data_IF_204324368310
#
_entry.id   IF_204324368310
#
_cell.length_a   1.000
_cell.length_b   1.000
_cell.length_c   1.000
_cell.angle_alpha   90.00
_cell.angle_beta   90.00
_cell.angle_gamma   90.00
#
_symmetry.space_group_name_H-M   'P 1'
#
loop_
_entity.id
_entity.type
_entity.pdbx_description
1 polymer ?
#
# COMPACT_ATOMS: atom_id res chain seq x y z
N UNK A 1 -9.05 -0.46 71.25
CA UNK A 1 -8.97 0.20 69.94
C UNK A 1 -7.87 0.44 69.67
N UNK A 2 -7.14 -0.49 68.65
CA UNK A 2 -5.57 0.16 67.82
C UNK A 2 -6.20 0.14 66.61
N UNK A 3 -5.68 1.38 65.95
CA UNK A 3 -6.29 1.17 64.50
C UNK A 3 -4.91 0.83 64.07
N UNK A 4 -5.03 0.00 63.14
CA UNK A 4 -3.65 -0.56 62.15
C UNK A 4 -3.73 0.40 60.80
N UNK A 5 -2.89 1.13 60.66
CA UNK A 5 -2.91 1.84 59.78
C UNK A 5 -1.62 0.94 58.64
N UNK A 6 -2.54 0.32 57.39
CA UNK A 6 -2.04 -0.20 56.17
C UNK A 6 -1.41 1.05 55.43
N UNK A 7 0.23 1.07 55.86
CA UNK A 7 0.53 1.64 54.90
C UNK A 7 0.77 1.21 53.49
N UNK A 8 0.48 2.00 52.65
CA UNK A 8 0.33 2.22 51.20
C UNK A 8 1.64 2.26 50.74
N UNK A 9 2.41 0.92 50.32
CA UNK A 9 3.50 1.15 49.72
C UNK A 9 3.21 2.02 48.25
N UNK A 10 4.15 2.84 47.95
CA UNK A 10 4.05 3.55 46.59
C UNK A 10 4.04 2.71 45.60
N UNK A 11 3.59 2.36 44.58
CA UNK A 11 4.13 1.21 43.30
C UNK A 11 5.19 2.35 42.66
N UNK A 12 6.57 2.05 42.39
CA UNK A 12 7.85 1.83 42.27
C UNK A 12 7.05 2.28 40.52
N UNK A 13 6.76 3.76 40.04
CA UNK A 13 6.84 3.78 38.36
C UNK A 13 8.05 3.14 37.87
N UNK A 14 7.65 1.84 37.53
CA UNK A 14 8.92 1.31 36.39
C UNK A 14 8.74 2.45 35.29
N UNK A 15 9.78 2.97 35.18
CA UNK A 15 9.87 3.80 34.07
C UNK A 15 9.69 3.49 32.43
N UNK A 16 9.39 4.24 31.81
CA UNK A 16 8.77 3.45 30.09
C UNK A 16 9.48 2.31 29.74
N UNK A 17 9.45 1.10 29.96
CA UNK A 17 10.26 -0.27 29.52
C UNK A 17 10.02 0.06 28.00
N UNK A 18 11.58 0.30 27.68
CA UNK A 18 11.79 0.45 26.24
C UNK A 18 11.49 -0.99 25.60
N UNK A 19 11.41 -0.98 24.40
CA UNK A 19 10.86 -1.92 23.42
C UNK A 19 12.13 -3.23 23.32
N UNK A 20 12.08 -4.53 23.47
CA UNK A 20 13.38 -5.37 23.89
C UNK A 20 14.28 -4.99 22.20
N UNK A 21 15.33 -5.48 22.76
CA UNK A 21 16.26 -4.97 21.38
C UNK A 21 15.49 -6.19 20.24
N UNK A 22 15.25 -7.31 20.48
CA UNK A 22 14.71 -8.48 19.91
C UNK A 22 13.18 -7.97 18.83
N UNK A 23 12.63 -6.93 19.89
CA UNK A 23 11.41 -6.31 19.48
C UNK A 23 11.71 -5.14 17.92
N UNK A 24 12.65 -4.64 18.46
CA UNK A 24 13.00 -3.92 17.48
C UNK A 24 13.84 -4.42 15.92
N UNK A 25 14.39 -5.42 16.38
CA UNK A 25 15.34 -6.55 14.95
C UNK A 25 13.81 -7.15 14.49
N UNK A 26 13.11 -7.25 14.84
CA UNK A 26 11.65 -7.88 14.02
C UNK A 26 10.75 -6.78 13.61
N UNK A 27 10.70 -5.70 14.18
CA UNK A 27 10.17 -4.48 13.64
C UNK A 27 10.65 -4.19 12.43
N UNK A 28 11.81 -3.95 12.21
CA UNK A 28 12.58 -3.47 10.98
C UNK A 28 12.60 -4.23 9.96
N UNK A 29 13.32 -5.69 10.49
CA UNK A 29 13.09 -6.32 9.31
C UNK A 29 12.02 -6.96 8.86
N UNK A 30 11.07 -7.26 9.78
CA UNK A 30 9.73 -7.87 8.86
C UNK A 30 8.92 -6.42 8.42
N UNK A 31 8.77 -5.21 9.06
CA UNK A 31 8.52 -4.05 7.99
C UNK A 31 9.06 -3.39 6.84
N UNK A 32 10.69 -3.85 7.08
CA UNK A 32 11.35 -3.74 5.66
C UNK A 32 11.02 -4.57 5.03
N UNK A 33 11.07 -5.53 4.45
CA UNK A 33 11.16 -6.60 3.95
C UNK A 33 9.77 -7.08 3.34
N UNK A 34 8.44 -6.92 4.37
CA UNK A 34 7.20 -6.81 4.13
C UNK A 34 6.70 -5.35 2.93
N UNK A 35 7.43 -4.22 3.44
CA UNK A 35 7.34 -3.00 2.31
C UNK A 35 8.18 -3.35 0.76
N UNK A 36 8.59 -4.30 0.98
CA UNK A 36 9.64 -4.56 -0.57
C UNK A 36 8.64 -5.49 -1.00
N UNK A 37 7.82 -6.46 -0.22
CA UNK A 37 7.34 -7.14 -1.13
C UNK A 37 6.16 -6.41 -1.73
N UNK A 38 5.51 -5.65 -0.81
CA UNK A 38 4.14 -4.63 -2.09
C UNK A 38 4.98 -3.99 -2.77
N UNK A 39 6.10 -3.22 -2.61
CA UNK A 39 7.01 -2.51 -3.79
C UNK A 39 6.85 -3.38 -5.18
N UNK A 40 7.12 -4.80 -4.97
CA UNK A 40 7.44 -5.77 -6.01
C UNK A 40 6.13 -5.84 -6.85
N UNK A 41 5.12 -5.93 -5.82
CA UNK A 41 4.13 -6.53 -6.53
C UNK A 41 3.20 -5.39 -6.88
N UNK A 42 2.94 -4.34 -6.06
CA UNK A 42 2.83 -2.89 -6.90
C UNK A 42 3.26 -2.60 -7.91
N UNK A 43 4.26 -2.81 -8.44
CA UNK A 43 5.06 -2.14 -9.05
C UNK A 43 6.32 -2.81 -10.59
N UNK A 44 6.96 -4.21 -9.99
CA UNK A 44 7.35 -5.02 -11.09
C UNK A 44 7.02 -6.12 -11.32
N UNK A 45 5.65 -6.72 -10.71
CA UNK A 45 5.57 -7.59 -11.35
C UNK A 45 4.16 -6.92 -12.61
N UNK A 46 3.72 -5.76 -12.27
CA UNK A 46 3.01 -5.43 -13.54
C UNK A 46 3.89 -5.09 -14.32
N UNK A 47 5.60 -4.50 -13.98
CA UNK A 47 6.33 -4.37 -15.60
C UNK A 47 6.50 -5.78 -16.20
N UNK A 48 6.41 -6.91 -15.18
CA UNK A 48 6.96 -8.15 -15.66
C UNK A 48 5.92 -8.73 -16.25
N UNK A 49 4.83 -8.75 -15.66
CA UNK A 49 3.37 -8.97 -17.17
C UNK A 49 3.48 -8.16 -18.75
N UNK A 50 3.95 -6.90 -18.38
CA UNK A 50 4.34 -6.29 -19.77
C UNK A 50 5.20 -6.67 -20.25
N UNK A 51 6.22 -7.26 -19.80
CA UNK A 51 7.79 -7.14 -20.73
C UNK A 51 7.80 -8.48 -21.22
N UNK A 52 7.02 -9.39 -20.23
CA UNK A 52 6.79 -11.28 -20.41
C UNK A 52 5.62 -11.98 -20.89
N UNK A 53 4.56 -11.36 -20.73
CA UNK A 53 3.58 -12.56 -20.99
C UNK A 53 2.58 -11.22 -21.79
N UNK A 54 2.01 -10.03 -21.51
CA UNK A 54 1.12 -9.68 -22.59
C UNK A 54 1.25 -7.67 -22.26
N UNK A 55 0.88 -7.24 -22.98
CA UNK A 55 1.00 -5.94 -23.12
C UNK A 55 -0.46 -5.25 -23.03
N UNK A 56 -1.51 -5.91 -22.74
CA UNK A 56 -2.42 -5.85 -22.48
C UNK A 56 -3.16 -5.11 -21.28
N UNK A 57 -2.85 -3.38 -21.28
CA UNK A 57 -3.06 -3.08 -19.66
C UNK A 57 -4.25 -3.83 -19.60
N UNK A 58 -5.70 -4.00 -19.68
CA UNK A 58 -6.44 -4.74 -18.70
C UNK A 58 -6.38 -6.30 -17.86
N UNK A 59 -4.90 -6.74 -19.08
CA UNK A 59 -4.60 -7.90 -18.07
C UNK A 59 -4.05 -7.12 -16.75
N UNK A 60 -3.12 -6.68 -16.56
CA UNK A 60 -2.54 -5.50 -15.70
C UNK A 60 -3.84 -5.29 -14.95
N UNK A 61 -4.74 -4.78 -14.94
CA UNK A 61 -5.48 -3.84 -14.13
C UNK A 61 -6.95 -5.29 -13.71
N UNK A 62 -6.98 -6.04 -13.94
CA UNK A 62 -7.45 -7.55 -13.87
C UNK A 62 -6.75 -8.24 -12.27
N UNK A 63 -5.15 -8.20 -13.25
CA UNK A 63 -4.14 -8.75 -12.18
C UNK A 63 -4.57 -7.78 -10.26
N UNK A 64 -4.26 -6.21 -10.74
CA UNK A 64 -4.24 -5.22 -9.18
C UNK A 64 -5.71 -5.41 -8.82
N UNK A 65 -6.79 -5.23 -9.42
CA UNK A 65 -7.97 -5.61 -8.86
C UNK A 65 -8.63 -6.97 -8.11
N UNK A 66 -7.94 -8.35 -8.89
CA UNK A 66 -8.21 -9.41 -8.27
C UNK A 66 -7.16 -9.63 -6.95
N UNK A 67 -6.03 -8.75 -6.99
CA UNK A 67 -5.14 -8.98 -5.80
C UNK A 67 -5.57 -8.20 -4.63
N UNK A 68 -6.03 -7.16 -4.81
CA UNK A 68 -6.99 -6.18 -4.26
C UNK A 68 -7.90 -7.06 -3.18
N UNK A 69 -9.01 -7.74 -4.22
CA UNK A 69 -10.19 -8.47 -3.48
C UNK A 69 -9.65 -9.33 -2.22
N UNK A 70 -8.31 -9.84 -3.08
CA UNK A 70 -7.75 -11.24 -1.91
C UNK A 70 -7.32 -10.88 -0.92
N UNK A 71 -6.05 -9.66 -0.93
CA UNK A 71 -5.58 -9.11 0.20
C UNK A 71 -6.80 -8.83 0.90
N UNK A 72 -7.71 -7.89 0.85
CA UNK A 72 -8.31 -7.40 1.73
C UNK A 72 -9.40 -8.73 2.47
N UNK A 73 -9.84 -9.82 2.05
CA UNK A 73 -10.55 -10.75 2.23
C UNK A 73 -9.54 -11.50 3.18
N UNK A 74 -8.22 -11.66 2.63
CA UNK A 74 -7.18 -12.24 3.70
C UNK A 74 -6.86 -11.68 4.75
N UNK A 75 -7.13 -9.86 5.10
CA UNK A 75 -6.65 -9.69 5.70
C UNK A 75 -7.80 -9.38 7.18
N UNK A 76 -9.11 -9.50 6.57
CA UNK A 76 -9.92 -9.49 7.55
C UNK A 76 -10.60 -10.92 8.23
N UNK A 77 -9.78 -12.13 7.11
CA UNK A 77 -10.44 -13.50 7.50
C UNK A 77 -9.28 -13.95 8.81
N UNK A 78 -7.76 -13.83 7.79
CA UNK A 78 -6.72 -14.20 9.00
C UNK A 78 -6.49 -13.38 10.25
N UNK A 79 -6.71 -12.26 10.08
CA UNK A 79 -6.63 -11.02 10.89
C UNK A 79 -7.98 -11.74 12.10
N UNK A 80 -8.58 -12.17 11.71
CA UNK A 80 -9.96 -12.45 12.62
C UNK A 80 -9.11 -14.36 13.08
N UNK A 81 -9.02 -14.54 13.08
CA UNK A 81 -8.07 -16.01 12.89
C UNK A 81 -7.14 -15.98 13.74
N UNK A 82 -6.11 -15.11 13.76
CA UNK A 82 -4.99 -14.78 14.33
C UNK A 82 -5.41 -14.38 15.32
N UNK A 83 -6.10 -13.31 15.83
CA UNK A 83 -6.52 -12.76 17.07
C UNK A 83 -7.59 -14.22 17.59
N UNK A 84 -8.39 -14.79 17.61
CA UNK A 84 -8.85 -15.81 18.09
C UNK A 84 -7.65 -17.64 18.74
N UNK A 85 -6.77 -16.77 18.13
CA UNK A 85 -5.50 -18.19 18.17
C UNK A 85 -4.85 -17.46 18.84
N UNK A 86 -4.44 -16.49 18.97
CA UNK A 86 -3.57 -15.68 19.73
C UNK A 86 -2.21 -16.38 19.04
N UNK A 87 -2.14 -17.01 18.40
CA UNK A 87 -0.52 -17.18 17.94
C UNK A 87 -0.07 -16.41 16.41
N UNK A 88 0.20 -14.89 16.42
CA UNK A 88 0.77 -13.91 15.63
C UNK A 88 2.45 -14.64 15.65
N UNK A 89 3.16 -15.52 16.08
CA UNK A 89 4.78 -16.02 15.45
C UNK A 89 4.35 -16.48 14.45
N UNK A 90 2.95 -17.68 14.58
CA UNK A 90 2.92 -18.53 13.23
C UNK A 90 2.15 -18.06 12.12
N UNK A 91 1.57 -17.33 12.04
CA UNK A 91 1.36 -16.67 11.15
C UNK A 91 2.20 -15.75 10.28
N UNK A 92 2.73 -15.08 11.04
CA UNK A 92 4.04 -13.87 10.92
C UNK A 92 4.59 -14.64 9.98
N UNK A 93 5.62 -16.05 10.86
CA UNK A 93 6.69 -16.71 10.22
C UNK A 93 6.28 -17.65 9.27
N UNK A 94 4.71 -18.13 9.20
CA UNK A 94 5.12 -18.88 8.06
C UNK A 94 4.18 -18.08 6.88
N UNK A 95 3.79 -17.23 7.02
CA UNK A 95 3.09 -16.25 5.81
C UNK A 95 3.98 -15.68 5.13
N UNK A 96 5.40 -15.20 5.96
CA UNK A 96 6.40 -14.60 5.20
C UNK A 96 7.23 -15.66 4.72
N UNK A 97 7.12 -16.83 4.90
CA UNK A 97 7.80 -18.07 4.18
C UNK A 97 7.17 -18.68 3.44
N UNK A 98 5.66 -19.03 3.00
CA UNK A 98 5.25 -18.94 1.96
C UNK A 98 4.92 -17.88 1.18
N UNK A 99 5.02 -16.40 1.60
CA UNK A 99 4.51 -15.62 0.43
C UNK A 99 5.96 -15.39 0.08
N UNK A 100 7.65 -15.59 0.52
CA UNK A 100 8.30 -15.77 -0.41
C UNK A 100 8.22 -16.60 -1.06
N UNK A 101 8.02 -17.89 -0.92
CA UNK A 101 7.61 -19.59 -1.99
C UNK A 101 6.83 -18.81 -3.34
N UNK A 102 5.64 -18.48 -3.22
CA UNK A 102 4.83 -17.64 -3.97
C UNK A 102 5.59 -16.97 -4.52
N UNK A 103 6.49 -15.68 -4.53
CA UNK A 103 7.01 -14.82 -5.23
C UNK A 103 8.49 -15.23 -5.72
N UNK A 104 8.55 -16.54 -5.62
CA UNK A 104 9.76 -16.97 -6.21
C UNK A 104 9.26 -18.03 -7.53
N UNK A 105 8.33 -18.39 -6.94
CA UNK A 105 7.43 -19.22 -8.32
C UNK A 105 7.43 -18.23 -9.41
N UNK A 106 7.24 -16.80 -9.76
CA UNK A 106 6.97 -16.04 -10.55
C UNK A 106 8.57 -15.59 -11.66
N UNK A 107 9.21 -16.41 -11.24
CA UNK A 107 10.69 -16.72 -11.86
C UNK A 107 10.47 -17.64 -12.63
N UNK A 108 9.58 -18.67 -12.45
CA UNK A 108 9.78 -19.90 -13.37
C UNK A 108 8.17 -19.82 -13.97
N UNK A 109 6.94 -18.58 -14.23
CA UNK A 109 6.27 -18.78 -14.66
C UNK A 109 6.39 -17.60 -16.30
N UNK A 110 6.43 -18.33 -17.17
CA UNK A 110 7.04 -18.22 -18.26
C UNK A 110 5.99 -18.45 -19.33
N UNK A 111 5.53 -18.06 -20.54
CA UNK A 111 4.81 -18.78 -21.61
C UNK A 111 5.50 -19.78 -22.65
N UNK A 112 6.95 -19.48 -22.37
CA UNK A 112 7.29 -20.99 -22.54
C UNK A 112 6.63 -22.30 -22.00
N UNK A 113 6.98 -22.13 -20.19
CA UNK A 113 6.96 -23.00 -19.49
C UNK A 113 5.89 -23.42 -19.47
N UNK A 114 4.22 -22.81 -19.55
CA UNK A 114 2.92 -23.02 -20.09
C UNK A 114 3.25 -23.46 -21.25
N UNK A 115 3.30 -23.06 -22.02
CA UNK A 115 3.57 -24.14 -23.79
C UNK A 115 4.32 -25.78 -23.89
N UNK A 116 5.52 -25.56 -22.72
CA UNK A 116 5.92 -26.88 -22.84
C UNK A 116 4.82 -28.03 -21.81
N UNK A 117 4.22 -27.40 -20.78
CA UNK A 117 3.71 -28.28 -19.97
C UNK A 117 2.23 -28.39 -20.43
N UNK A 118 1.17 -27.78 -20.67
CA UNK A 118 -0.31 -27.92 -21.47
C UNK A 118 -0.04 -26.98 -23.11
N UNK A 119 0.37 -27.47 -23.97
CA UNK A 119 0.38 -27.09 -25.34
C UNK A 119 -1.28 -26.96 -25.52
N UNK A 120 -1.60 -25.39 -25.27
CA UNK A 120 -3.20 -24.93 -25.31
C UNK A 120 -3.67 -23.79 -26.62
N UNK A 121 -4.71 -23.92 -27.16
CA UNK A 121 -4.37 -22.65 -28.40
C UNK A 121 -4.20 -21.24 -27.70
N UNK A 122 -4.20 -20.99 -26.71
CA UNK A 122 -3.79 -19.83 -26.59
C UNK A 122 -3.39 -19.55 -25.24
N UNK A 123 -1.69 -20.27 -25.09
CA UNK A 123 -1.30 -19.88 -24.22
C UNK A 123 -0.54 -18.70 -23.35
N UNK A 124 -0.28 -17.39 -24.27
CA UNK A 124 -0.50 -16.24 -23.11
C UNK A 124 -1.71 -15.98 -22.23
N UNK A 125 -3.15 -16.13 -22.94
CA UNK A 125 -4.17 -16.60 -22.01
C UNK A 125 -4.06 -17.10 -20.58
N UNK A 126 -3.36 -18.40 -20.94
CA UNK A 126 -3.47 -19.50 -20.00
C UNK A 126 -2.29 -18.84 -19.07
N UNK A 127 -1.08 -18.31 -19.52
CA UNK A 127 0.02 -17.72 -18.75
C UNK A 127 -0.41 -16.64 -17.90
N UNK A 128 -1.28 -15.86 -18.52
CA UNK A 128 -1.63 -14.35 -17.92
C UNK A 128 -2.69 -14.64 -16.32
N UNK A 129 -3.86 -15.78 -16.85
CA UNK A 129 -4.57 -16.78 -15.92
C UNK A 129 -3.68 -17.07 -14.47
N UNK A 130 -2.63 -17.58 -14.99
CA UNK A 130 -1.70 -18.41 -14.25
C UNK A 130 -1.21 -17.52 -13.15
N UNK A 131 -0.10 -16.31 -13.63
CA UNK A 131 0.32 -15.12 -12.90
C UNK A 131 -0.74 -14.71 -12.12
N UNK A 132 -1.84 -14.69 -12.62
CA UNK A 132 -2.76 -13.18 -11.46
C UNK A 132 -3.37 -14.37 -10.40
N UNK A 133 -3.73 -15.75 -10.58
CA UNK A 133 -4.02 -16.89 -9.36
C UNK A 133 -2.48 -16.89 -8.88
N UNK A 134 -1.19 -16.63 -9.39
CA UNK A 134 0.15 -16.64 -8.55
C UNK A 134 -0.34 -15.59 -7.56
N UNK A 135 -0.74 -14.60 -8.37
CA UNK A 135 -0.40 -12.86 -7.28
C UNK A 135 -1.71 -13.25 -6.61
N UNK A 136 -2.80 -13.47 -6.73
CA UNK A 136 -3.71 -13.70 -5.57
C UNK A 136 -3.38 -14.66 -4.85
N UNK A 137 -2.08 -15.58 -4.30
CA UNK A 137 -2.20 -16.55 -3.70
C UNK A 137 -1.32 -15.80 -3.05
N UNK A 138 -0.21 -14.86 -3.34
CA UNK A 138 0.74 -14.16 -3.13
C UNK A 138 0.31 -12.87 -2.21
N UNK A 139 -0.55 -12.26 -2.41
CA UNK A 139 -1.47 -11.14 -1.36
C UNK A 139 -2.15 -12.02 -0.54
N UNK A 140 -2.55 -12.66 -0.78
CA UNK A 140 -3.47 -13.89 0.23
C UNK A 140 -2.66 -14.02 1.42
N UNK A 141 -1.05 -14.42 1.26
CA UNK A 141 -0.40 -14.94 2.42
C UNK A 141 0.16 -13.61 2.87
N UNK A 142 0.89 -12.43 2.13
CA UNK A 142 1.45 -11.24 2.32
C UNK A 142 0.26 -10.71 3.42
N UNK A 143 -1.11 -10.32 2.84
CA UNK A 143 -1.47 -9.46 3.80
C UNK A 143 -2.44 -10.24 4.98
N UNK A 144 -2.41 -11.33 5.00
CA UNK A 144 -2.46 -12.20 6.42
C UNK A 144 -1.36 -12.16 7.08
N UNK A 145 -0.17 -12.50 6.44
CA UNK A 145 1.07 -11.75 7.36
C UNK A 145 1.77 -10.11 8.33
N UNK A 146 1.11 -9.70 6.90
CA UNK A 146 2.06 -8.29 7.36
C UNK A 146 0.75 -7.66 7.60
N UNK A 147 -0.37 -7.81 6.93
CA UNK A 147 -1.30 -5.76 6.70
C UNK A 147 -2.07 -6.83 8.12
N UNK A 148 -2.38 -7.79 8.19
CA UNK A 148 -3.07 -8.38 9.43
C UNK A 148 -2.20 -8.74 10.84
N UNK A 149 -1.22 -10.05 10.82
CA UNK A 149 -0.75 -10.19 12.29
C UNK A 149 0.68 -9.74 12.59
N UNK A 150 1.25 -9.25 10.96
CA UNK A 150 2.22 -8.27 11.80
C UNK A 150 1.81 -7.00 12.67
N UNK A 151 0.61 -6.58 12.25
CA UNK A 151 0.11 -5.09 12.76
C UNK A 151 -0.20 -5.22 13.38
N UNK A 152 -1.29 -6.21 13.98
CA UNK A 152 -1.63 -7.10 15.37
C UNK A 152 -0.64 -7.02 16.18
N UNK A 153 0.48 -7.47 15.98
CA UNK A 153 1.43 -7.95 16.79
C UNK A 153 2.30 -6.47 17.38
N UNK A 154 2.29 -5.63 16.26
CA UNK A 154 3.16 -4.53 16.78
C UNK A 154 2.41 -3.69 17.75
N UNK A 155 0.75 -4.05 17.44
CA UNK A 155 0.26 -3.30 18.54
C UNK A 155 0.23 -3.83 19.85
N UNK A 156 0.20 -5.01 19.95
CA UNK A 156 0.59 -6.00 20.92
C UNK A 156 1.41 -5.51 22.36
N UNK A 157 2.80 -5.67 21.28
CA UNK A 157 4.11 -4.73 21.71
C UNK A 157 4.19 -3.80 21.88
N UNK A 158 3.44 -2.77 21.73
CA UNK A 158 3.94 -1.71 21.99
C UNK A 158 2.83 -0.77 23.18
N UNK A 159 3.51 0.29 23.82
CA UNK A 159 2.58 0.65 24.65
C UNK A 159 2.71 2.40 24.17
N UNK A 160 1.29 2.83 24.69
CA UNK A 160 1.38 4.12 24.31
C UNK A 160 2.63 5.14 24.70
N UNK A 161 3.44 5.31 25.37
CA UNK A 161 4.38 6.20 25.45
C UNK A 161 5.77 5.67 24.65
N UNK A 162 5.73 4.27 23.84
CA UNK A 162 6.26 3.88 22.82
C UNK A 162 6.35 3.84 21.46
N UNK A 163 4.84 3.89 20.97
CA UNK A 163 4.11 3.86 19.78
C UNK A 163 4.30 4.59 18.83
N UNK A 164 3.92 5.90 19.58
CA UNK A 164 5.02 7.25 18.16
C UNK A 164 6.11 6.85 17.43
N UNK A 165 7.22 6.33 18.67
CA UNK A 165 8.68 5.82 17.79
C UNK A 165 8.29 4.87 16.88
N UNK A 166 7.59 3.72 17.17
CA UNK A 166 7.35 2.73 16.40
C UNK A 166 6.47 2.99 15.25
N UNK A 167 5.90 3.71 15.16
CA UNK A 167 4.94 4.48 14.16
C UNK A 167 6.11 5.07 12.54
N UNK A 168 6.96 5.97 13.73
CA UNK A 168 7.75 6.88 12.85
C UNK A 168 9.12 5.55 12.37
N UNK A 169 9.16 4.40 12.91
CA UNK A 169 10.13 3.70 12.35
C UNK A 169 9.61 3.42 10.99
N UNK A 170 8.42 2.81 11.23
CA UNK A 170 7.41 1.87 9.89
C UNK A 170 7.36 2.83 9.02
N UNK A 171 6.68 3.99 9.25
CA UNK A 171 6.19 4.80 8.30
C UNK A 171 7.42 5.19 7.04
N UNK A 172 8.95 5.30 7.57
CA UNK A 172 10.15 5.43 6.87
C UNK A 172 10.15 3.76 5.95
N UNK A 173 9.35 2.99 6.35
CA UNK A 173 10.06 1.52 5.49
C UNK A 173 9.83 1.25 4.17
N UNK A 174 8.67 1.92 3.56
CA UNK A 174 7.94 2.19 2.51
C UNK A 174 9.06 2.70 1.54
N UNK A 175 9.83 3.72 2.12
CA UNK A 175 11.13 4.67 1.21
C UNK A 175 12.13 4.14 1.01
N UNK A 176 12.43 3.31 2.57
CA UNK A 176 13.49 2.61 1.99
C UNK A 176 13.88 1.23 1.22
N UNK A 177 12.63 0.87 1.43
CA UNK A 177 12.33 -0.76 0.59
C UNK A 177 12.00 -0.27 -0.72
N UNK A 178 11.26 1.14 -1.08
CA UNK A 178 11.63 1.61 -2.55
C UNK A 178 13.07 1.70 -3.11
N UNK A 179 14.02 2.65 -2.41
CA UNK A 179 15.33 2.15 -2.30
C UNK A 179 16.37 1.24 -2.66
N UNK A 180 15.81 0.56 -2.14
CA UNK A 180 16.39 -0.96 -1.90
C UNK A 180 16.47 -1.56 -3.07
N UNK A 181 15.19 -1.83 -3.42
CA UNK A 181 14.47 -2.21 -5.14
C UNK A 181 14.81 -1.62 -5.93
N UNK A 182 14.86 -0.44 -6.01
CA UNK A 182 15.98 0.20 -7.34
C UNK A 182 17.04 0.07 -7.44
N UNK A 183 17.62 0.64 -5.84
CA UNK A 183 19.10 0.85 -5.71
C UNK A 183 19.92 -1.00 -6.11
N UNK A 184 19.28 -1.80 -5.69
CA UNK A 184 19.90 -2.89 -5.32
C UNK A 184 19.52 -4.28 -6.56
N UNK A 185 18.26 -3.78 -6.86
CA UNK A 185 17.41 -5.27 -7.64
C UNK A 185 16.62 -4.80 -8.54
N UNK A 186 16.99 -3.93 -8.88
CA UNK A 186 16.66 -2.73 -10.69
C UNK A 186 16.97 -3.44 -11.79
N UNK A 187 18.73 -3.32 -11.58
CA UNK A 187 19.51 -3.92 -12.72
C UNK A 187 18.74 -5.42 -12.93
N UNK A 188 18.37 -6.28 -12.40
CA UNK A 188 18.21 -7.55 -12.18
C UNK A 188 16.84 -7.62 -13.55
N UNK A 189 15.85 -6.69 -13.47
CA UNK A 189 14.30 -6.09 -14.03
C UNK A 189 14.49 -5.27 -15.41
N UNK A 190 15.55 -4.90 -15.71
CA UNK A 190 16.39 -3.89 -16.44
C UNK A 190 16.72 -5.24 -17.48
N UNK A 191 17.83 -6.10 -17.07
CA UNK A 191 18.86 -6.94 -18.05
C UNK A 191 17.69 -8.30 -18.50
N UNK A 192 16.37 -8.14 -18.12
CA UNK A 192 15.28 -9.11 -18.03
C UNK A 192 15.67 -10.31 -17.71
N UNK A 193 15.96 -10.63 -16.38
CA UNK A 193 16.56 -11.67 -15.71
C UNK A 193 15.81 -11.60 -14.42
N UNK A 194 14.69 -11.71 -14.87
CA UNK A 194 13.21 -12.03 -14.04
C UNK A 194 13.39 -13.11 -13.19
N UNK A 195 13.77 -14.23 -13.22
CA UNK A 195 13.81 -15.63 -12.93
C UNK A 195 15.17 -15.28 -11.33
N UNK A 196 16.00 -14.91 -11.63
CA UNK A 196 17.16 -14.25 -10.79
C UNK A 196 16.20 -13.47 -9.67
N UNK A 197 15.98 -12.32 -10.54
CA UNK A 197 14.97 -11.49 -9.56
C UNK A 197 14.01 -11.73 -8.58
N UNK A 198 12.82 -12.49 -9.14
CA UNK A 198 12.13 -13.01 -8.14
C UNK A 198 12.58 -14.24 -7.41
N UNK A 199 13.61 -14.63 -7.50
CA UNK A 199 13.97 -15.81 -6.90
C UNK A 199 15.08 -15.28 -5.64
N UNK A 200 15.73 -14.12 -5.93
CA UNK A 200 16.37 -13.51 -4.63
C UNK A 200 15.05 -13.02 -3.48
N UNK A 201 14.53 -12.69 -4.24
CA UNK A 201 12.99 -11.69 -3.26
C UNK A 201 12.71 -12.59 -2.22
N UNK A 202 12.14 -13.62 -3.31
CA UNK A 202 11.67 -14.23 -2.65
C UNK A 202 12.42 -15.32 -1.26
N UNK A 203 13.72 -15.40 -1.97
CA UNK A 203 14.52 -16.02 -1.05
C UNK A 203 14.86 -15.38 0.53
N UNK A 204 15.08 -13.82 0.26
CA UNK A 204 15.18 -12.38 1.25
C UNK A 204 13.71 -13.07 2.06
N UNK A 205 12.78 -12.78 1.59
CA UNK A 205 10.96 -12.81 2.21
C UNK A 205 11.29 -14.70 2.89
N UNK A 206 11.72 -15.31 2.83
CA UNK A 206 11.49 -16.57 3.15
C UNK A 206 12.61 -16.69 4.48
N UNK A 207 13.79 -16.35 3.86
CA UNK A 207 13.94 -15.92 4.96
C UNK A 207 14.15 -15.23 6.30
N UNK A 208 13.37 -13.75 6.22
CA UNK A 208 12.54 -13.12 6.99
C UNK A 208 11.58 -13.80 7.58
N UNK A 209 10.72 -14.81 7.29
CA UNK A 209 10.22 -15.71 7.91
C UNK A 209 10.62 -16.58 8.91
N UNK A 210 11.73 -16.89 8.52
CA UNK A 210 12.61 -18.54 9.13
C UNK A 210 12.72 -17.16 10.70
N UNK A 211 13.34 -15.99 10.42
CA UNK A 211 13.70 -15.26 11.26
C UNK A 211 12.99 -14.96 12.09
N UNK A 212 11.54 -14.96 11.78
CA UNK A 212 10.31 -14.59 12.40
C UNK A 212 9.60 -15.00 13.41
N UNK A 213 10.40 -16.89 13.55
CA UNK A 213 10.02 -17.83 14.15
C UNK A 213 11.05 -17.88 15.17
N UNK A 214 12.14 -16.86 15.30
CA UNK A 214 13.19 -16.61 16.31
C UNK A 214 12.85 -15.76 16.84
N UNK A 215 12.23 -14.65 16.25
CA UNK A 215 12.35 -13.11 16.48
C UNK A 215 11.16 -12.63 17.18
N UNK A 216 9.75 -13.00 17.09
CA UNK A 216 8.54 -12.74 17.24
C UNK A 216 7.80 -13.86 18.08
N UNK A 217 7.93 -13.10 19.42
CA UNK A 217 7.03 -13.60 20.30
C UNK A 217 5.61 -13.34 20.76
N UNK A 218 4.69 -14.40 21.04
CA UNK A 218 2.94 -14.16 21.28
C UNK A 218 3.24 -13.61 22.61
N UNK A 219 2.04 -13.07 22.32
CA UNK A 219 1.91 -11.72 24.21
C UNK A 219 0.82 -12.87 24.83
N UNK A 220 1.13 -13.01 26.42
CA UNK A 220 0.39 -13.72 26.99
C UNK A 220 -0.92 -13.14 27.73
N UNK A 221 -1.13 -11.48 27.16
CA UNK A 221 -1.99 -10.88 27.72
C UNK A 221 -3.04 -10.87 26.27
N UNK A 222 -3.23 -11.48 25.70
CA UNK A 222 -3.90 -11.40 23.86
C UNK A 222 -5.83 -11.26 24.51
N UNK A 223 -6.18 -10.00 24.53
CA UNK A 223 -7.39 -10.02 24.56
C UNK A 223 -8.36 -10.25 23.99
N UNK A 224 -8.20 -11.55 23.71
CA UNK A 224 -9.24 -12.36 22.59
C UNK A 224 -10.87 -11.57 22.31
N UNK A 225 -10.71 -10.86 21.50
CA UNK A 225 -11.92 -10.24 20.62
C UNK A 225 -13.01 -11.12 20.06
N UNK A 226 -13.83 -11.31 20.30
CA UNK A 226 -15.28 -11.97 19.61
C UNK A 226 -16.15 -11.33 18.68
N UNK A 227 -15.83 -10.27 17.97
CA UNK A 227 -16.24 -10.02 17.11
C UNK A 227 -15.75 -10.10 15.26
N UNK A 228 -16.69 -10.52 14.82
CA UNK A 228 -15.96 -10.94 13.40
C UNK A 228 -16.14 -9.74 12.48
N UNK A 229 -14.76 -9.45 12.09
CA UNK A 229 -14.40 -8.48 11.37
C UNK A 229 -15.22 -8.04 10.19
N UNK A 230 -15.58 -9.32 9.03
CA UNK A 230 -16.40 -9.18 8.10
C UNK A 230 -18.08 -8.62 8.55
N UNK A 231 -18.54 -8.68 9.84
CA UNK A 231 -19.86 -8.73 10.23
C UNK A 231 -19.78 -7.24 10.61
N UNK A 232 -18.50 -6.61 11.16
CA UNK A 232 -18.38 -5.44 11.71
C UNK A 232 -18.16 -4.24 10.04
N UNK A 233 -17.67 -4.67 9.00
CA UNK A 233 -17.40 -3.76 7.66
C UNK A 233 -18.86 -3.79 7.28
N UNK A 234 -19.43 -5.22 6.93
CA UNK A 234 -21.01 -5.29 6.71
C UNK A 234 -21.81 -3.91 7.19
N UNK A 235 -21.60 -4.14 8.28
CA UNK A 235 -22.46 -3.37 9.54
C UNK A 235 -22.06 -1.78 9.08
N UNK A 236 -20.80 -1.52 8.96
CA UNK A 236 -20.19 -0.52 8.62
C UNK A 236 -20.71 0.23 7.35
N UNK A 237 -21.08 -0.61 6.10
CA UNK A 237 -21.66 -0.16 4.67
C UNK A 237 -23.18 0.13 4.95
N UNK A 238 -24.13 0.13 6.01
CA UNK A 238 -25.52 0.38 6.17
C UNK A 238 -25.36 1.76 6.09
N UNK A 239 -26.13 2.39 5.51
CA UNK A 239 -26.95 3.67 5.12
C UNK A 239 -27.01 4.09 6.25
N UNK A 240 -28.09 3.45 7.72
CA UNK A 240 -27.84 4.13 8.96
C UNK A 240 -26.63 4.54 9.70
N UNK A 241 -25.18 3.65 9.38
CA UNK A 241 -24.13 3.82 9.81
C UNK A 241 -23.24 5.01 9.08
N UNK A 242 -23.68 5.11 7.95
CA UNK A 242 -23.47 6.47 7.02
C UNK A 242 -24.16 7.81 7.31
N UNK A 243 -25.19 7.50 7.65
CA UNK A 243 -26.09 8.88 8.62
C UNK A 243 -25.66 8.93 9.87
N UNK A 244 -24.86 8.02 10.61
CA UNK A 244 -24.98 8.47 11.83
C UNK A 244 -23.46 9.08 12.09
N UNK A 245 -22.51 8.46 10.96
CA UNK A 245 -21.03 9.33 11.63
C UNK A 245 -20.69 9.90 9.55
N UNK A 246 -21.86 10.80 9.15
CA UNK A 246 -21.01 11.68 8.50
C UNK A 246 -19.87 11.90 7.82
N UNK A 247 -19.16 12.63 9.13
CA UNK A 247 -17.97 12.93 8.91
C UNK A 247 -16.79 11.66 8.54
N UNK A 248 -17.03 10.74 9.04
CA UNK A 248 -15.91 9.67 8.81
C UNK A 248 -16.19 9.27 7.12
N UNK A 249 -17.06 8.71 6.60
CA UNK A 249 -17.48 8.59 5.46
C UNK A 249 -17.15 9.59 3.96
N UNK A 250 -17.33 10.72 4.51
CA UNK A 250 -16.72 11.97 3.99
C UNK A 250 -15.59 11.84 3.82
N UNK A 251 -14.52 11.54 4.72
CA UNK A 251 -13.40 11.52 4.71
C UNK A 251 -12.77 10.30 4.00
N UNK A 252 -13.45 8.98 4.22
CA UNK A 252 -13.23 7.79 3.72
C UNK A 252 -13.05 7.85 2.09
N UNK A 253 -14.39 8.39 1.39
CA UNK A 253 -14.98 8.83 0.11
C UNK A 253 -13.46 9.60 -0.15
N UNK A 254 -13.17 10.66 0.49
CA UNK A 254 -11.96 11.74 -0.27
C UNK A 254 -10.65 10.48 -0.07
N UNK A 255 -10.65 9.91 0.87
CA UNK A 255 -9.70 8.65 1.02
C UNK A 255 -9.91 7.73 -0.78
N UNK A 256 -10.64 7.12 -0.88
CA UNK A 256 -11.23 6.56 -2.04
C UNK A 256 -11.07 7.12 -3.31
N UNK A 257 -10.87 8.62 -3.43
CA UNK A 257 -11.18 9.08 -4.73
C UNK A 257 -9.88 9.83 -4.96
N UNK A 258 -9.15 10.01 -3.64
CA UNK A 258 -7.68 10.23 -3.54
C UNK A 258 -6.95 9.10 -4.44
N UNK A 259 -7.17 7.84 -3.65
CA UNK A 259 -6.42 6.49 -4.02
C UNK A 259 -6.86 6.06 -5.32
N UNK A 260 -7.91 6.11 -5.89
CA UNK A 260 -8.74 6.00 -7.38
C UNK A 260 -7.81 6.58 -8.14
N UNK A 261 -7.38 8.12 -8.06
CA UNK A 261 -6.72 8.84 -8.45
C UNK A 261 -5.02 8.70 -9.09
N UNK A 262 -4.95 8.33 -7.88
CA UNK A 262 -3.31 7.19 -7.40
C UNK A 262 -3.23 5.74 -8.61
N UNK A 263 -3.98 5.08 -8.46
CA UNK A 263 -4.26 3.45 -9.39
C UNK A 263 -4.71 3.61 -10.49
N UNK A 264 -5.00 4.90 -11.00
CA UNK A 264 -5.18 5.56 -12.80
C UNK A 264 -3.67 4.83 -13.28
N UNK A 265 -2.22 5.75 -12.36
CA UNK A 265 -0.96 5.77 -12.71
C UNK A 265 -0.48 4.82 -12.63
N UNK A 266 -0.15 4.50 -11.59
CA UNK A 266 0.92 3.58 -10.99
C UNK A 266 1.25 2.50 -11.24
N UNK A 267 0.04 1.75 -11.45
CA UNK A 267 0.38 0.09 -11.82
C UNK A 267 1.17 0.79 -13.48
N UNK A 268 1.42 1.78 -14.46
CA UNK A 268 1.46 1.91 -15.66
C UNK A 268 3.22 3.00 -15.80
N UNK A 269 3.09 3.25 -14.22
CA UNK A 269 4.14 4.45 -14.35
C UNK A 269 5.63 3.80 -14.59
N UNK A 270 6.53 2.94 -14.70
CA UNK A 270 7.32 2.33 -14.68
C UNK A 270 7.33 2.14 -16.48
N UNK A 271 6.53 1.43 -17.11
CA UNK A 271 6.39 1.40 -18.39
C UNK A 271 5.81 2.69 -18.97
N UNK A 272 5.38 3.39 -18.77
CA UNK A 272 5.80 5.00 -18.76
C UNK A 272 6.87 5.58 -19.08
N UNK A 273 7.33 5.76 -18.41
CA UNK A 273 9.09 5.98 -18.05
C UNK A 273 9.65 5.59 -18.72
N UNK A 274 9.83 3.89 -19.18
CA UNK A 274 11.22 3.07 -19.61
C UNK A 274 10.33 2.96 -20.95
N UNK A 275 9.17 2.75 -21.29
CA UNK A 275 8.89 2.40 -22.92
C UNK A 275 8.64 3.52 -23.24
N UNK A 276 7.52 4.53 -23.02
CA UNK A 276 7.16 6.10 -24.13
C UNK A 276 8.47 6.51 -23.48
N UNK A 277 8.48 7.07 -22.50
CA UNK A 277 9.38 8.55 -22.23
C UNK A 277 11.00 8.01 -22.68
N UNK A 278 11.36 6.94 -22.86
CA UNK A 278 12.54 5.77 -22.96
C UNK A 278 13.97 6.16 -22.42
N UNK A 279 13.02 7.33 -20.61
CA UNK A 279 13.89 6.87 -19.68
C UNK A 279 14.79 5.53 -19.08
N UNK A 280 16.22 5.47 -19.45
CA UNK A 280 17.13 4.54 -19.02
C UNK A 280 17.38 4.36 -17.47
N UNK A 281 17.17 6.01 -16.76
CA UNK A 281 17.51 5.83 -15.95
C UNK A 281 16.64 6.26 -14.67
N UNK A 282 15.12 5.75 -15.03
CA UNK A 282 14.08 5.80 -14.14
C UNK A 282 13.81 5.27 -12.60
N UNK A 283 14.90 4.72 -12.43
CA UNK A 283 15.20 4.45 -10.99
C UNK A 283 15.55 5.38 -10.29
N UNK A 284 16.29 6.28 -10.86
CA UNK A 284 17.30 7.49 -10.49
C UNK A 284 16.33 8.53 -10.02
N UNK A 285 15.52 8.70 -11.05
CA UNK A 285 14.23 9.26 -11.17
C UNK A 285 13.27 9.51 -10.00
N UNK A 286 12.68 8.09 -10.15
CA UNK A 286 12.00 7.59 -8.82
C UNK A 286 12.86 7.83 -7.41
N UNK A 287 13.90 7.95 -7.58
CA UNK A 287 14.45 8.02 -6.29
C UNK A 287 14.51 9.48 -5.46
N UNK A 288 15.08 10.39 -6.98
CA UNK A 288 14.79 11.44 -6.27
C UNK A 288 13.79 12.32 -5.94
N UNK A 289 12.87 11.92 -6.41
CA UNK A 289 11.39 12.05 -6.69
C UNK A 289 10.49 11.75 -5.02
N UNK A 290 11.43 10.51 -4.51
CA UNK A 290 10.81 10.00 -3.45
C UNK A 290 11.29 10.19 -1.95
N UNK A 291 12.87 10.77 -1.94
CA UNK A 291 13.03 11.41 -1.21
C UNK A 291 13.04 13.03 -1.39
N UNK A 292 12.67 13.70 -2.48
CA UNK A 292 12.61 14.48 -2.12
C UNK A 292 11.13 15.71 -1.45
N UNK A 293 10.20 14.68 -2.13
CA UNK A 293 8.74 14.17 -1.73
C UNK A 293 8.59 14.36 -0.22
N UNK A 294 9.65 12.63 0.17
CA UNK A 294 9.31 12.76 1.95
C UNK A 294 9.90 14.27 2.80
N UNK A 295 11.24 14.46 2.17
CA UNK A 295 11.49 15.77 2.74
C UNK A 295 10.31 16.39 3.34
N UNK A 296 9.70 17.42 1.64
CA UNK A 296 8.90 18.12 1.84
C UNK A 296 7.44 17.81 2.74
N UNK A 297 7.15 16.55 3.00
CA UNK A 297 6.04 15.83 3.58
C UNK A 297 6.49 16.02 4.87
N UNK A 298 7.76 15.98 5.26
CA UNK A 298 8.31 15.70 6.76
C UNK A 298 8.08 17.79 7.36
N UNK A 299 8.70 18.07 6.38
CA UNK A 299 8.51 19.85 6.66
C UNK A 299 7.11 20.47 6.97
N UNK A 300 6.27 19.59 6.00
CA UNK A 300 4.83 20.45 6.00
C UNK A 300 4.09 19.85 7.32
N UNK A 301 4.47 18.55 8.05
CA UNK A 301 3.64 18.48 9.31
C UNK A 301 3.27 19.32 10.00
N UNK A 302 4.50 20.27 10.45
CA UNK A 302 4.01 21.27 11.60
C UNK A 302 2.87 22.55 10.84
N UNK A 303 3.20 22.60 9.27
CA UNK A 303 1.98 23.75 8.57
C UNK A 303 0.80 23.03 9.04
N UNK A 304 0.49 21.45 8.81
CA UNK A 304 -0.86 20.77 8.98
C UNK A 304 -1.41 21.18 9.82
N UNK A 305 -0.21 21.01 11.48
CA UNK A 305 -1.06 20.99 12.43
C UNK A 305 -1.42 22.72 12.69
N UNK A 306 -1.05 23.53 12.15
CA UNK A 306 -1.03 25.29 12.69
C UNK A 306 -2.25 25.49 11.56
N UNK A 307 -2.43 25.06 10.47
CA UNK A 307 -3.70 25.54 9.95
C UNK A 307 -4.86 25.04 9.71
N UNK A 308 -4.51 23.71 10.49
CA UNK A 308 -5.75 22.61 10.74
C UNK A 308 -5.99 21.86 9.19
N UNK A 309 -6.37 20.14 9.64
CA UNK A 309 -6.21 19.03 8.27
C UNK A 309 -7.38 19.10 8.00
N UNK A 310 -8.37 19.54 7.59
CA UNK A 310 -9.80 19.74 6.97
C UNK A 310 -9.18 21.47 6.20
N UNK A 311 -8.85 22.14 6.62
CA UNK A 311 -8.33 23.26 5.41
C UNK A 311 -7.07 23.28 4.68
N UNK A 312 -6.44 22.62 5.19
CA UNK A 312 -5.27 22.53 4.41
C UNK A 312 -5.35 21.38 3.56
N UNK A 313 -6.18 19.98 3.67
CA UNK A 313 -6.75 19.44 2.36
C UNK A 313 -6.58 20.03 1.36
N UNK A 314 -7.70 20.81 0.89
CA UNK A 314 -7.54 21.34 -0.65
C UNK A 314 -6.66 22.15 -0.61
N UNK A 315 -5.86 22.80 -0.58
CA UNK A 315 -4.72 23.42 -1.20
C UNK A 315 -3.45 22.49 -1.08
N UNK A 316 -3.60 21.20 -0.33
CA UNK A 316 -2.58 19.69 -0.63
C UNK A 316 -3.10 19.40 -1.62
N UNK A 317 -4.29 18.97 -2.06
CA UNK A 317 -4.77 18.65 -3.37
C UNK A 317 -4.84 18.87 -4.31
N UNK A 318 -4.92 20.54 -4.59
CA UNK A 318 -4.13 21.66 -5.57
C UNK A 318 -3.05 21.31 -6.13
N UNK A 319 -2.13 20.87 -5.33
CA UNK A 319 -0.47 20.85 -5.49
C UNK A 319 -0.61 19.80 -6.05
N UNK A 320 -1.48 18.46 -5.67
CA UNK A 320 -0.85 17.08 -6.26
C UNK A 320 -1.86 16.83 -7.90
N UNK A 321 -2.86 17.75 -8.03
CA UNK A 321 -3.25 18.44 -9.32
C UNK A 321 -2.64 19.02 -10.11
N UNK A 322 -2.05 19.81 -9.48
CA UNK A 322 -1.09 20.79 -10.66
C UNK A 322 0.43 19.72 -10.77
N UNK A 323 0.72 18.58 -10.03
CA UNK A 323 1.94 17.48 -10.34
C UNK A 323 1.35 16.85 -11.45
N UNK A 324 0.00 16.68 -11.30
CA UNK A 324 -0.75 15.49 -12.43
C UNK A 324 -0.82 16.39 -13.70
N UNK A 325 -1.02 17.79 -13.71
CA UNK A 325 -0.85 18.18 -14.97
C UNK A 325 0.06 18.86 -15.36
N UNK A 326 1.25 18.78 -14.66
CA UNK A 326 2.74 18.99 -15.02
C UNK A 326 3.73 17.76 -15.75
N UNK A 327 3.20 16.53 -15.16
CA UNK A 327 3.75 15.51 -15.64
C UNK A 327 3.29 15.22 -17.17
N UNK A 328 1.86 15.49 -17.16
CA UNK A 328 1.25 15.56 -18.75
C UNK A 328 1.95 16.05 -19.78
N UNK A 329 3.03 17.07 -19.35
CA UNK A 329 3.57 17.65 -20.05
C UNK A 329 4.74 17.20 -20.14
N UNK A 330 5.53 17.02 -19.06
CA UNK A 330 6.76 17.02 -19.10
C UNK A 330 7.38 15.73 -19.92
N UNK A 331 8.20 16.01 -20.40
CA UNK A 331 9.16 15.31 -21.43
C UNK A 331 10.88 15.39 -21.33
N UNK A 332 11.33 14.07 -21.37
CA UNK A 332 12.88 14.29 -20.56
C UNK A 332 13.16 14.06 -19.01
N UNK A 333 13.75 13.68 -18.68
CA UNK A 333 14.50 13.54 -17.18
C UNK A 333 14.31 14.40 -16.89
N UNK A 334 15.08 15.57 -16.79
CA UNK A 334 14.73 16.68 -15.92
C UNK A 334 13.28 17.42 -15.52
N UNK A 335 12.56 17.55 -16.69
CA UNK A 335 11.29 17.79 -16.53
C UNK A 335 10.52 16.54 -15.18
N UNK A 336 10.76 15.39 -15.81
CA UNK A 336 10.07 14.43 -15.39
C UNK A 336 10.05 14.50 -13.74
N UNK A 337 11.29 14.67 -13.28
CA UNK A 337 11.89 14.57 -11.96
C UNK A 337 11.04 16.26 -11.49
N UNK A 338 11.25 17.02 -11.82
CA UNK A 338 10.29 18.68 -11.79
C UNK A 338 9.05 18.48 -11.60
N UNK A 339 8.31 17.91 -12.27
CA UNK A 339 6.78 17.33 -12.45
C UNK A 339 6.58 16.29 -11.48
N UNK A 340 7.34 15.13 -11.06
CA UNK A 340 7.48 14.20 -10.13
C UNK A 340 7.48 14.63 -8.27
N UNK A 341 8.37 15.46 -8.54
CA UNK A 341 8.75 16.06 -7.15
C UNK A 341 7.22 16.75 -6.72
N UNK A 342 6.63 18.00 -7.70
CA UNK A 342 5.46 18.47 -7.38
C UNK A 342 4.41 16.86 -6.91
N UNK A 343 4.32 15.92 -8.01
CA UNK A 343 3.42 15.22 -7.69
C UNK A 343 3.13 14.36 -6.67
N UNK A 344 4.75 13.66 -6.37
CA UNK A 344 4.35 12.56 -5.13
C UNK A 344 4.66 13.95 -3.62
N UNK A 345 5.25 14.82 -3.55
CA UNK A 345 4.63 15.58 -2.35
C UNK A 345 3.54 16.23 -2.33
N UNK A 346 2.41 16.25 -3.19
CA UNK A 346 1.59 16.88 -3.23
C UNK A 346 0.76 15.44 -2.63
N UNK A 347 1.11 14.15 -3.52
CA UNK A 347 0.51 12.81 -3.24
C UNK A 347 0.39 12.98 -1.36
N UNK A 348 1.51 12.93 -0.90
CA UNK A 348 2.05 13.14 0.73
C UNK A 348 1.40 13.93 1.62
N UNK A 349 1.37 15.37 0.69
CA UNK A 349 0.26 16.24 1.22
C UNK A 349 -0.83 16.24 1.53
N UNK A 350 -1.38 14.99 0.27
CA UNK A 350 -3.26 14.84 1.20
C UNK A 350 -3.15 14.05 1.71
N UNK A 351 -2.29 12.91 1.76
CA UNK A 351 -2.46 11.56 2.62
C UNK A 351 -2.72 11.65 4.17
N UNK A 352 -1.45 12.59 4.53
CA UNK A 352 -1.40 12.82 5.86
C UNK A 352 -2.65 13.17 6.87
N UNK A 353 -3.19 14.82 5.76
CA UNK A 353 -4.23 15.34 6.62
C UNK A 353 -5.74 13.92 6.80
N UNK A 354 -5.53 13.72 5.34
CA UNK A 354 -7.13 11.93 5.20
C UNK A 354 -6.87 11.54 6.29
N UNK A 355 -5.41 11.04 6.29
CA UNK A 355 -5.45 10.03 7.49
C UNK A 355 -5.88 10.31 8.94
N UNK A 356 -5.41 11.39 9.39
CA UNK A 356 -5.56 12.33 10.79
C UNK A 356 -6.97 12.81 10.24
N UNK A 357 -7.91 12.90 9.46
CA UNK A 357 -9.34 13.95 9.77
C UNK A 357 -10.01 11.98 9.91
N UNK A 358 -9.69 10.88 9.24
CA UNK A 358 -10.63 9.33 9.58
C UNK A 358 -10.23 9.46 11.27
N UNK A 359 -9.33 9.31 11.31
CA UNK A 359 -8.74 9.21 13.21
C UNK A 359 -9.62 10.05 14.07
N UNK A 360 -9.70 11.24 13.58
CA UNK A 360 -10.91 11.82 14.31
C UNK A 360 -11.95 11.87 14.56
N UNK A 361 -12.43 11.31 13.47
CA UNK A 361 -14.16 10.98 13.13
C UNK A 361 -14.41 9.04 13.63
N UNK A 362 -13.07 8.81 14.19
CA UNK A 362 -13.39 7.01 14.35
C UNK A 362 -13.93 6.75 15.88
N UNK A 363 -15.11 6.40 16.23
CA UNK A 363 -15.18 6.37 17.53
C UNK A 363 -13.91 5.39 17.83
N UNK A 364 -14.04 5.60 19.41
CA UNK A 364 -12.71 4.95 20.26
C UNK A 364 -12.72 3.32 20.59
N UNK A 365 -14.21 3.44 20.67
CA UNK A 365 -15.03 2.30 21.02
C UNK A 365 -14.93 0.81 19.88
N UNK A 366 -14.47 1.94 18.81
CA UNK A 366 -15.04 1.04 17.42
C UNK A 366 -13.58 1.02 16.01
N UNK A 367 -12.25 1.14 16.97
CA UNK A 367 -11.06 1.07 16.15
C UNK A 367 -10.97 0.15 15.34
N UNK A 368 -11.48 -1.24 15.50
CA UNK A 368 -10.98 -2.39 14.77
C UNK A 368 -12.19 -1.67 13.54
N UNK A 369 -13.84 -1.32 13.83
CA UNK A 369 -14.39 -1.17 12.52
C UNK A 369 -13.94 -0.58 11.38
N UNK A 370 -13.48 0.74 11.67
CA UNK A 370 -12.85 1.80 11.04
C UNK A 370 -11.77 1.45 10.65
N UNK A 371 -10.73 0.44 10.91
CA UNK A 371 -9.97 -0.02 10.21
C UNK A 371 -10.58 -1.35 9.10
N UNK A 372 -11.42 -1.53 9.59
CA UNK A 372 -12.19 -2.47 8.33
C UNK A 372 -12.31 -2.09 7.38
N UNK A 373 -13.18 -0.25 7.65
CA UNK A 373 -13.67 0.49 6.49
C UNK A 373 -12.71 0.61 5.64
N UNK A 374 -11.62 1.67 6.09
CA UNK A 374 -10.34 1.87 5.69
C UNK A 374 -9.53 0.84 4.92
N UNK A 375 -9.36 -0.17 4.56
CA UNK A 375 -9.46 -1.59 3.58
C UNK A 375 -10.31 -1.23 2.97
N UNK A 376 -11.50 -1.23 2.59
CA UNK A 376 -12.40 -1.14 1.59
C UNK A 376 -12.01 -0.07 1.03
N UNK A 377 -12.22 1.24 1.72
CA UNK A 377 -12.49 2.71 0.87
C UNK A 377 -10.75 3.58 0.20
N UNK A 378 -9.95 2.46 1.22
CA UNK A 378 -8.61 2.76 1.03
C UNK A 378 -8.09 2.37 -0.15
N UNK A 379 -8.07 1.09 -0.23
CA UNK A 379 -6.90 -0.11 -0.68
C UNK A 379 -8.04 -0.66 -1.96
N UNK A 380 -9.16 -1.11 -1.45
CA UNK A 380 -9.97 -2.36 -2.08
C UNK A 380 -10.38 -1.23 -3.13
N UNK A 381 -11.41 -0.45 -3.20
CA UNK A 381 -12.08 0.75 -3.73
C UNK A 381 -10.77 1.01 -4.82
N UNK A 382 -9.57 2.18 -4.45
CA UNK A 382 -9.14 2.26 -5.42
C UNK A 382 -8.30 1.16 -6.52
N UNK A 383 -7.85 0.12 -5.98
CA UNK A 383 -7.55 -0.62 -6.77
C UNK A 383 -8.22 -1.79 -7.28
N UNK A 384 -9.46 -1.83 -7.33
CA UNK A 384 -10.39 -2.12 -8.41
C UNK A 384 -11.25 -1.17 -8.90
N UNK A 385 -10.87 0.23 -9.16
CA UNK A 385 -11.39 1.10 -9.95
C UNK A 385 -10.12 1.70 -11.05
N UNK A 386 -9.38 2.21 -10.38
CA UNK A 386 -8.01 2.84 -10.73
C UNK A 386 -7.24 2.46 -11.62
N UNK A 387 -7.25 1.22 -12.41
CA UNK A 387 -6.40 0.23 -12.82
C UNK A 387 -7.12 0.38 -14.34
N UNK A 388 -8.24 -0.12 -14.23
CA UNK A 388 -9.42 -0.07 -15.42
C UNK A 388 -10.04 1.08 -15.71
N UNK A 389 -9.61 2.67 -15.23
CA UNK A 389 -9.42 3.93 -16.04
C UNK A 389 -8.36 4.32 -16.26
N UNK A 390 -7.17 3.95 -16.17
CA UNK A 390 -5.74 3.95 -16.95
C UNK A 390 -5.70 2.69 -17.85
N UNK A 391 -6.25 1.65 -17.91
CA UNK A 391 -6.27 1.01 -19.15
C UNK A 391 -6.89 1.20 -19.93
N UNK A 392 -8.12 1.68 -19.63
CA UNK A 392 -9.05 2.34 -20.43
C UNK A 392 -8.40 4.01 -21.32
N UNK A 393 -7.57 4.62 -20.71
CA UNK A 393 -7.07 5.42 -21.38
C UNK A 393 -6.00 5.09 -22.20
N UNK A 394 -5.22 4.08 -22.08
CA UNK A 394 -4.01 3.46 -22.51
C UNK A 394 -4.42 3.00 -24.04
N UNK A 395 -5.98 2.06 -24.48
CA UNK A 395 -6.18 1.46 -24.95
C UNK A 395 -6.62 2.18 -25.81
N UNK A 396 -7.30 3.52 -25.54
CA UNK A 396 -8.16 4.24 -26.21
C UNK A 396 -7.50 5.24 -26.94
N UNK A 397 -5.95 5.52 -26.46
CA UNK A 397 -5.06 6.30 -27.23
C UNK A 397 -4.27 5.71 -28.11
N UNK A 398 -4.61 3.96 -28.33
CA UNK A 398 -3.49 3.28 -29.59
C UNK A 398 -2.21 3.44 -30.04
N UNK A 399 -1.99 4.44 -28.70
CA UNK A 399 -0.35 4.44 -29.02
C UNK A 399 0.47 2.88 -29.14
N UNK A 400 1.41 2.46 -29.91
CA UNK A 400 2.17 1.49 -30.11
C UNK A 400 3.47 1.80 -29.97
N UNK A 401 4.27 1.10 -29.62
CA UNK A 401 5.94 1.26 -29.68
C UNK A 401 6.55 -0.71 -30.49
N UNK A 402 7.41 -0.83 -30.99
CA UNK A 402 8.03 -1.42 -31.91
C UNK A 402 9.38 -2.57 -30.96
N UNK A 403 9.21 -3.40 -30.16
CA UNK A 403 10.16 -4.36 -29.36
C UNK A 403 10.93 -5.46 -30.14
N UNK A 404 11.18 -5.51 -30.28
CA UNK A 404 12.29 -6.88 -31.20
C UNK A 404 11.48 -7.51 -32.71
N UNK A 405 10.71 -6.77 -33.19
CA UNK A 405 10.25 -6.90 -34.37
C UNK A 405 7.76 -7.19 -33.87
N UNK A 406 7.66 -7.25 -32.05
CA UNK A 406 6.73 -7.35 -31.69
C UNK A 406 6.49 -5.75 -31.36
N UNK A 407 5.18 -5.36 -31.52
CA UNK A 407 3.95 -4.54 -31.96
C UNK A 407 3.29 -4.14 -30.56
N UNK A 408 3.64 -3.41 -29.59
CA UNK A 408 2.99 -3.02 -28.25
C UNK A 408 2.23 -1.98 -27.88
N UNK A 409 1.40 -2.41 -27.03
CA UNK A 409 0.56 -1.02 -26.09
C UNK A 409 1.59 -0.62 -25.53
N UNK A 410 1.57 1.27 -25.36
CA UNK A 410 2.11 2.24 -24.01
C UNK A 410 1.39 2.90 -23.58
N UNK A 411 1.47 2.98 -22.65
CA UNK A 411 1.06 3.84 -21.59
C UNK A 411 1.55 5.58 -21.61
N UNK A 412 0.37 6.31 -22.16
CA UNK A 412 0.79 7.94 -22.79
C UNK A 412 0.56 8.43 -21.36
N UNK A 413 0.96 10.17 -21.62
CA UNK A 413 0.52 10.60 -20.30
C UNK A 413 -0.84 11.16 -20.52
N UNK A 414 -1.53 10.86 -21.05
CA UNK A 414 -3.10 10.81 -20.65
C UNK A 414 -3.78 9.96 -19.44
N UNK A 415 -2.87 9.43 -18.76
CA UNK A 415 -3.43 8.40 -17.64
C UNK A 415 -3.12 9.56 -16.58
N UNK A 416 -1.91 10.81 -16.60
CA UNK A 416 -2.00 11.44 -15.45
C UNK A 416 -3.36 12.62 -15.60
N UNK A 417 -4.02 12.55 -17.12
CA UNK A 417 -5.23 13.84 -17.20
C UNK A 417 -6.25 12.68 -16.62
N UNK A 418 -6.48 11.63 -16.68
CA UNK A 418 -7.87 10.81 -15.91
C UNK A 418 -7.19 10.68 -14.90
N UNK A 419 -6.31 10.40 -14.38
CA UNK A 419 -5.71 10.56 -12.50
C UNK A 419 -6.33 11.78 -11.87
N UNK A 420 -6.02 13.16 -12.50
CA UNK A 420 -6.77 14.55 -12.64
C UNK A 420 -8.10 14.58 -12.32
N UNK A 421 -8.77 14.66 -13.65
CA UNK A 421 -10.24 14.38 -13.61
C UNK A 421 -10.75 13.80 -12.23
N UNK A 422 -10.23 12.47 -12.13
CA UNK A 422 -10.79 11.52 -10.75
C UNK A 422 -10.44 12.43 -9.69
N UNK A 423 -9.33 13.21 -9.72
CA UNK A 423 -9.03 13.65 -8.38
C UNK A 423 -10.24 14.69 -8.12
N UNK A 424 -10.38 15.71 -9.12
CA UNK A 424 -11.61 16.83 -9.04
C UNK A 424 -12.83 16.31 -8.26
N UNK A 425 -13.04 14.88 -8.21
CA UNK A 425 -14.26 14.92 -7.63
C UNK A 425 -13.30 14.92 -6.01
N UNK A 426 -12.31 14.94 -5.38
CA UNK A 426 -12.42 15.03 -4.04
C UNK A 426 -13.01 16.17 -3.66
N UNK A 427 -13.19 17.47 -4.90
CA UNK A 427 -13.94 18.65 -3.81
C UNK A 427 -15.14 18.37 -3.00
N UNK A 428 -16.03 17.43 -3.33
CA UNK A 428 -17.34 17.04 -2.86
C UNK A 428 -17.44 17.28 -1.61
N UNK A 429 -16.16 15.95 -1.43
CA UNK A 429 -16.17 15.62 0.34
C UNK A 429 -15.46 16.66 0.95
N UNK A 430 -14.60 17.10 0.32
CA UNK A 430 -13.08 18.03 1.19
C UNK A 430 -14.34 19.25 1.53
N UNK A 431 -15.29 19.74 0.59
CA UNK A 431 -15.80 20.96 0.92
C UNK A 431 -17.20 20.42 2.26
N UNK A 432 -17.66 19.85 1.57
CA UNK A 432 -18.70 18.72 2.80
C UNK A 432 -17.90 18.91 4.24
N UNK A 433 -16.76 18.58 4.57
CA UNK A 433 -16.04 18.46 5.81
C UNK A 433 -15.90 19.95 5.96
N UNK A 434 -15.53 20.65 5.27
CA UNK A 434 -14.68 21.83 5.62
C UNK A 434 -16.20 22.80 6.21
N UNK A 435 -17.79 22.50 5.45
CA UNK A 435 -18.91 23.19 6.02
C UNK A 435 -19.14 22.56 7.26
N UNK A 436 -18.77 21.38 7.39
CA UNK A 436 -19.15 20.57 8.94
C UNK A 436 -18.24 21.55 10.01
N UNK A 437 -17.13 21.43 9.76
CA UNK A 437 -16.05 22.19 10.67
C UNK A 437 -16.43 23.52 10.72
N UNK A 438 -16.73 24.02 9.66
CA UNK A 438 -17.69 25.23 10.46
C UNK A 438 -18.47 25.45 11.38
N UNK A 439 -19.52 24.48 10.89
CA UNK A 439 -20.68 24.37 11.61
C UNK A 439 -20.25 23.72 12.82
N UNK A 440 -19.57 23.10 13.32
CA UNK A 440 -19.42 22.55 14.41
C UNK A 440 -18.17 23.69 15.71
N UNK A 441 -18.28 24.91 15.14
CA UNK A 441 -17.40 26.24 16.29
C UNK A 441 -18.40 26.86 16.44
N UNK A 442 -18.78 26.79 17.84
CA UNK A 442 -19.37 27.79 18.35
C UNK A 442 -19.49 28.94 18.23
#
# INVERSE_FOLDING_TARGET
>A
MSATRSVLTPATSAGPAGLRPRAWTALIVLGLVGQMAWTIENIYLNLFVYDTITDDPNAIATMVAASAVTATVATLLLGALSDRTGRRRSFIAGGYLLWGVSTAAFGFLTVGFVEDIAPVANVVLVTAIAVITLDCLMSFLGSGANDAAFQAWVTDVTEPANRGRVESVLAIMPLVSMLVIFGGFDGLARTGNWRLFFMVIGAIMAVAGLLAWFLVEDSPSLVRHEGGYLRAVVHGLRPAAVRANPGLYLALAAWSIWGISTQVFLPYLIIYLQRYLRIEGYAIVLAVVLVTASAVSVVSGRLIDRVGKVRFLLPAVVVYGAGLALMFFARGMVPVIAAGVVMMSGFMLVLAPIGAIVRDYSPPDRAGHVQGLRMVFAILVPMLIGPYLGAAVITGAGEVYEDLGVVKQVPTPGIFLMALAVLVLIAVPAVALRRREQEARP
#
